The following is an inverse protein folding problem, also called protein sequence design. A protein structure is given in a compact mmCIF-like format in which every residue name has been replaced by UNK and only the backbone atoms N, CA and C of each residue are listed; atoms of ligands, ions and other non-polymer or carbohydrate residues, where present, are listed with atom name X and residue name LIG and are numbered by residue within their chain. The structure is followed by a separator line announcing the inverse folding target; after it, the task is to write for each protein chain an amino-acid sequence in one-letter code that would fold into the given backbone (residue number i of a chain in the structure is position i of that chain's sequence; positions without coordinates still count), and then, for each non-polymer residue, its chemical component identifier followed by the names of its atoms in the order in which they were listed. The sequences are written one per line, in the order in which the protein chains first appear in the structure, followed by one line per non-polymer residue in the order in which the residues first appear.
data_IF_804949651176
#
_entry.id   IF_804949651176
#
_cell.length_a   1.000
_cell.length_b   1.000
_cell.length_c   1.000
_cell.angle_alpha   90.00
_cell.angle_beta   90.00
_cell.angle_gamma   90.00
#
_symmetry.space_group_name_H-M   'P 1'
#
loop_
_entity.id
_entity.type
_entity.pdbx_description
1 polymer ?
#
# COMPACT_ATOMS: atom_id res chain seq x y z
N UNK A 1 0.09 14.40 1.06
CA UNK A 1 1.63 14.35 -0.04
C UNK A 1 1.12 14.42 -1.38
N UNK A 2 2.02 14.40 -2.59
CA UNK A 2 1.01 14.54 -4.11
C UNK A 2 1.07 12.73 -4.40
N UNK A 3 0.15 12.45 -4.99
CA UNK A 3 0.00 11.31 -5.44
C UNK A 3 0.95 10.84 -6.56
N UNK A 4 1.21 9.62 -6.50
CA UNK A 4 2.19 9.18 -7.52
C UNK A 4 2.43 8.02 -7.44
N UNK A 5 2.99 7.09 -8.62
CA UNK A 5 2.69 5.70 -8.83
C UNK A 5 3.96 4.91 -8.36
N UNK A 6 3.55 4.14 -7.10
CA UNK A 6 4.34 3.12 -6.38
C UNK A 6 4.47 1.65 -6.71
N UNK A 7 3.51 1.31 -7.58
CA UNK A 7 3.92 -0.28 -8.39
C UNK A 7 3.57 -0.27 -10.06
N UNK A 8 5.00 0.12 -10.44
CA UNK A 8 4.60 0.06 -11.98
C UNK A 8 3.93 -1.06 -12.87
N UNK A 9 4.33 -2.48 -12.18
CA UNK A 9 3.52 -3.56 -12.80
C UNK A 9 1.87 -3.35 -12.93
N UNK A 10 1.70 -3.00 -11.74
CA UNK A 10 -0.01 -3.26 -11.28
C UNK A 10 -0.47 -1.34 -11.78
N UNK A 11 -0.08 -0.44 -11.96
CA UNK A 11 -0.32 0.72 -11.66
C UNK A 11 -1.14 0.75 -10.56
N UNK A 12 -0.24 1.05 -9.43
CA UNK A 12 -0.85 1.40 -8.00
C UNK A 12 -0.24 2.91 -7.64
N UNK A 13 -1.04 3.48 -7.18
CA UNK A 13 -0.55 4.92 -6.74
C UNK A 13 -0.55 4.99 -5.32
N UNK A 14 0.06 5.85 -4.68
CA UNK A 14 0.05 5.98 -3.52
C UNK A 14 -1.84 6.21 -2.74
N UNK A 15 -2.47 6.83 -3.69
CA UNK A 15 -4.10 7.25 -3.37
C UNK A 15 -4.53 5.90 -3.14
N UNK A 16 -4.25 4.76 -3.94
CA UNK A 16 -5.27 3.59 -4.19
C UNK A 16 -4.74 2.40 -2.61
N UNK A 17 -3.35 2.74 -2.40
CA UNK A 17 -2.55 2.42 -0.97
C UNK A 17 -3.46 2.92 0.04
N UNK A 18 -3.60 4.40 -0.03
CA UNK A 18 -4.23 5.15 0.90
C UNK A 18 -5.91 4.96 1.14
N UNK A 19 -6.47 4.21 0.29
CA UNK A 19 -7.92 3.94 -0.13
C UNK A 19 -8.12 2.31 0.08
N UNK A 20 -7.32 1.82 -0.13
CA UNK A 20 -7.04 0.30 0.54
C UNK A 20 -6.73 0.15 2.06
N UNK A 21 -5.92 1.24 2.71
CA UNK A 21 -5.71 0.88 3.75
C UNK A 21 -7.39 1.64 4.68
N UNK A 22 -7.99 2.51 4.03
CA UNK A 22 -9.54 3.00 4.76
C UNK A 22 -10.13 1.91 4.47
N UNK A 23 -10.01 1.02 4.06
CA UNK A 23 -11.50 -0.04 4.04
C UNK A 23 -11.04 -1.08 4.79
N UNK A 24 -9.70 -1.26 5.20
CA UNK A 24 -9.28 -2.06 6.65
C UNK A 24 -9.22 -1.22 8.08
N UNK A 25 -9.99 -1.50 8.44
CA UNK A 25 -11.00 -0.96 10.24
C UNK A 25 -10.29 -1.14 11.33
N UNK A 26 -8.51 -1.78 11.25
CA UNK A 26 -8.46 -2.08 12.32
C UNK A 26 -6.65 -1.72 12.74
N UNK A 27 -6.15 -1.45 14.23
CA UNK A 27 -4.65 -1.23 14.61
C UNK A 27 -4.38 -2.71 14.23
N UNK A 28 -3.72 -2.62 12.86
CA UNK A 28 -2.99 -3.76 13.08
C UNK A 28 -1.61 -3.28 12.72
N UNK A 29 -0.82 -4.54 12.69
CA UNK A 29 0.70 -4.08 12.02
C UNK A 29 1.18 -4.23 10.64
N UNK A 30 2.20 -3.32 9.90
CA UNK A 30 2.46 -2.72 8.75
C UNK A 30 1.93 -4.36 7.58
N UNK A 31 2.50 -5.39 8.36
CA UNK A 31 2.76 -6.70 7.58
C UNK A 31 1.28 -7.18 7.27
N UNK A 32 0.30 -6.88 7.96
CA UNK A 32 -1.25 -7.69 7.93
C UNK A 32 -1.67 -6.42 7.00
N UNK A 33 -1.46 -5.19 7.42
CA UNK A 33 -2.00 -4.22 5.93
C UNK A 33 -1.70 -4.18 5.28
N UNK A 34 -0.32 -4.86 4.63
CA UNK A 34 0.38 -5.08 3.37
C UNK A 34 -0.65 -6.25 2.58
N UNK A 35 -0.77 -7.13 3.61
CA UNK A 35 -1.51 -8.50 2.79
C UNK A 35 -2.85 -7.87 2.40
N UNK A 36 -3.72 -7.17 2.97
CA UNK A 36 -5.07 -6.40 2.50
C UNK A 36 -4.75 -5.59 1.43
N UNK A 37 -3.60 -4.87 1.36
CA UNK A 37 -3.21 -4.26 0.51
C UNK A 37 -3.00 -4.82 -1.21
N UNK A 38 -2.01 -5.54 -0.67
CA UNK A 38 -1.89 -6.26 -1.90
C UNK A 38 -3.15 -7.46 -2.68
N UNK A 39 -4.35 -7.49 -1.54
CA UNK A 39 -4.94 -8.51 -2.00
C UNK A 39 -5.79 -7.62 -2.92
N UNK A 40 -6.08 -6.32 -2.24
CA UNK A 40 -6.57 -5.31 -3.26
C UNK A 40 -5.92 -4.67 -4.85
N UNK A 41 -4.85 -4.51 -4.56
CA UNK A 41 -4.16 -3.85 -5.47
C UNK A 41 -3.26 -5.01 -6.14
N UNK A 42 -3.12 -6.10 -5.79
CA UNK A 42 -2.36 -6.92 -6.42
C UNK A 42 -0.92 -6.45 -6.73
N UNK A 43 -0.79 -5.70 -5.72
CA UNK A 43 0.82 -4.77 -5.38
C UNK A 43 1.92 -6.28 -5.48
N UNK A 44 3.14 -5.86 -5.99
CA UNK A 44 4.10 -7.08 -5.73
C UNK A 44 3.91 -8.40 -6.47
N UNK A 45 2.96 -8.73 -6.99
CA UNK A 45 2.74 -9.81 -7.30
C UNK A 45 3.44 -10.09 -8.81
N UNK A 46 4.04 -9.25 -9.30
CA UNK A 46 4.76 -8.85 -10.34
C UNK A 46 6.24 -9.20 -10.66
N UNK A 47 6.81 -8.25 -10.80
CA UNK A 47 8.46 -8.02 -10.29
C UNK A 47 8.39 -7.55 -8.74
N UNK A 48 7.89 -7.87 -7.82
CA UNK A 48 8.50 -7.38 -6.34
C UNK A 48 9.04 -6.36 -5.97
N UNK A 49 9.39 -5.59 -7.15
CA UNK A 49 10.48 -3.71 -6.71
C UNK A 49 9.93 -3.09 -6.03
N UNK A 50 8.42 -2.80 -6.23
CA UNK A 50 7.52 -1.96 -4.84
C UNK A 50 7.26 -2.88 -3.43
N UNK A 51 7.48 -3.57 -3.39
CA UNK A 51 7.25 -4.17 -2.27
C UNK A 51 7.60 -3.61 -0.94
N UNK A 52 8.96 -3.26 -0.98
CA UNK A 52 9.07 -1.74 0.38
C UNK A 52 8.22 -0.64 0.23
N UNK A 53 8.53 -0.52 -1.14
CA UNK A 53 7.90 1.09 -0.99
C UNK A 53 6.42 1.23 -0.48
N UNK A 54 5.68 0.30 -0.65
CA UNK A 54 4.28 -0.18 -0.12
C UNK A 54 4.40 -0.09 1.05
N UNK A 55 4.96 -0.44 1.74
CA UNK A 55 5.43 -0.52 3.36
C UNK A 55 5.99 0.51 3.88
N UNK A 56 6.21 1.35 3.07
CA UNK A 56 6.90 2.89 3.49
C UNK A 56 5.46 3.32 3.33
N UNK A 57 5.11 3.47 2.77
CA UNK A 57 3.82 3.94 2.32
C UNK A 57 2.52 3.95 2.92
N UNK A 58 2.26 2.45 3.46
CA UNK A 58 1.57 2.25 4.62
C UNK A 58 1.96 2.65 5.99
N UNK A 59 3.13 2.72 6.39
CA UNK A 59 3.42 3.42 7.58
C UNK A 59 3.15 4.88 7.44
N UNK A 60 4.08 5.75 6.32
CA UNK A 60 3.83 6.79 6.31
C UNK A 60 1.75 7.75 6.66
N UNK A 61 1.17 6.47 5.97
CA UNK A 61 -0.62 6.81 5.96
C UNK A 61 -0.91 6.63 7.50
N UNK A 62 -0.39 5.06 7.83
CA UNK A 62 -0.65 5.29 9.64
C UNK A 62 0.34 6.15 10.64
N UNK A 63 1.07 7.42 10.33
CA UNK A 63 1.99 7.90 11.44
C UNK A 63 1.10 9.63 11.20
N UNK A 64 0.77 9.28 9.88
CA UNK A 64 0.18 10.80 9.00
C UNK A 64 -1.93 10.74 9.96
N UNK A 65 -2.02 9.90 10.41
CA UNK A 65 -3.58 9.61 11.05
C UNK A 65 -3.31 9.65 12.82
#
# INVERSE_FOLDING_TARGET
MENYTICNCKKVTYADVEKALHDSVRMEDVETLFKSVQEITHCSTGCGGCHQKILDAISEIMMSK
#
